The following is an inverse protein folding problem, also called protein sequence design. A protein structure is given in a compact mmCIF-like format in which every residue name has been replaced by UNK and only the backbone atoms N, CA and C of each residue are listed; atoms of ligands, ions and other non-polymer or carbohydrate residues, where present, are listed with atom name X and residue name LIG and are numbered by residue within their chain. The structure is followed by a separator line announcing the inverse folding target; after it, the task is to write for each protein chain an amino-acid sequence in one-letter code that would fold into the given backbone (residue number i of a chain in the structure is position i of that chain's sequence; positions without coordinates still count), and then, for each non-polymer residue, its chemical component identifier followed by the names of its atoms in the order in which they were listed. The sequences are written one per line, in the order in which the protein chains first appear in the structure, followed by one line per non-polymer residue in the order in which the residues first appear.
data_IF_866791994803
#
_entry.id   IF_866791994803
#
_cell.length_a   1.000
_cell.length_b   1.000
_cell.length_c   1.000
_cell.angle_alpha   90.00
_cell.angle_beta   90.00
_cell.angle_gamma   90.00
#
_symmetry.space_group_name_H-M   'P 1'
#
loop_
_entity.id
_entity.type
_entity.pdbx_description
1 polymer ?
#
# COMPACT_ATOMS: atom_id res chain seq x y z
N UNK A 1 10.90 5.60 1.99
CA UNK A 1 10.29 4.38 2.50
C UNK A 1 8.50 4.48 2.96
N UNK A 2 7.51 5.31 1.81
CA UNK A 2 6.31 5.25 2.60
C UNK A 2 5.52 3.89 3.08
N UNK A 3 5.73 3.03 2.08
CA UNK A 3 5.19 1.65 2.43
C UNK A 3 5.70 1.00 3.19
N UNK A 4 7.58 1.19 3.66
CA UNK A 4 7.73 0.36 4.88
C UNK A 4 6.99 1.00 5.92
N UNK A 5 7.31 1.93 6.29
CA UNK A 5 6.67 2.86 7.54
C UNK A 5 5.12 2.65 7.26
N UNK A 6 4.42 2.48 6.39
CA UNK A 6 3.08 2.21 6.86
C UNK A 6 2.73 1.04 7.14
N UNK A 7 3.06 -0.13 7.01
CA UNK A 7 3.78 -1.78 7.19
C UNK A 7 4.08 -1.74 8.76
N UNK A 8 5.17 -1.31 8.86
CA UNK A 8 5.58 -1.09 10.61
C UNK A 8 4.40 -0.75 11.60
N UNK A 9 3.87 0.74 10.84
CA UNK A 9 2.78 1.10 11.55
C UNK A 9 1.30 0.28 11.76
N UNK A 10 0.89 -0.49 10.62
CA UNK A 10 -0.12 -1.09 10.72
C UNK A 10 0.38 -2.61 11.51
N UNK A 11 1.47 -2.91 11.44
CA UNK A 11 1.90 -4.58 11.99
C UNK A 11 2.03 -4.33 13.28
N UNK A 12 2.27 -3.05 14.18
CA UNK A 12 2.24 -2.85 15.16
C UNK A 12 0.80 -2.69 15.84
N UNK A 13 -0.26 -2.00 15.36
CA UNK A 13 -1.23 -1.60 15.46
C UNK A 13 -2.47 -3.06 15.38
N UNK A 14 -1.55 -4.21 14.65
CA UNK A 14 -2.53 -5.70 14.26
C UNK A 14 -2.03 -6.22 15.23
N UNK A 15 -0.77 -6.54 15.63
CA UNK A 15 -0.33 -7.60 16.29
C UNK A 15 0.02 -7.02 17.91
N UNK A 16 0.27 -5.65 18.27
CA UNK A 16 0.76 -5.05 19.59
C UNK A 16 -0.49 -5.00 20.29
N UNK A 17 -0.81 -4.08 19.43
CA UNK A 17 -1.85 -2.59 20.02
C UNK A 17 -3.70 -3.54 20.20
N UNK A 18 -3.45 -4.71 19.19
CA UNK A 18 -4.69 -5.41 18.68
C UNK A 18 -5.60 -4.59 18.35
N UNK A 19 -5.28 -3.32 17.78
CA UNK A 19 -6.50 -2.19 17.37
C UNK A 19 -7.26 -2.60 15.94
N UNK A 20 -6.66 -3.83 15.03
CA UNK A 20 -7.28 -3.84 13.93
C UNK A 20 -6.96 -5.34 13.93
N UNK A 21 -7.47 -6.33 12.63
CA UNK A 21 -7.60 -7.64 13.01
C UNK A 21 -6.60 -8.34 11.76
N UNK A 22 -6.73 -7.33 10.72
CA UNK A 22 -5.65 -7.48 10.03
C UNK A 22 -5.36 -6.31 8.40
N UNK A 23 -4.04 -6.50 8.05
CA UNK A 23 -3.74 -5.72 7.32
C UNK A 23 -4.40 -6.02 5.85
N UNK A 24 -5.25 -5.17 5.15
CA UNK A 24 -5.38 -5.28 3.35
C UNK A 24 -4.65 -4.03 2.61
N UNK A 25 -3.98 -4.98 1.86
CA UNK A 25 -3.02 -4.25 1.00
C UNK A 25 -3.63 -4.30 -0.55
N UNK A 26 -3.93 -3.07 -0.81
CA UNK A 26 -4.62 -3.22 -2.65
C UNK A 26 -3.55 -2.02 -3.56
N UNK A 27 -3.33 -2.23 -4.60
CA UNK A 27 -2.42 -1.44 -5.60
C UNK A 27 -3.15 -1.38 -6.85
N UNK A 28 -3.38 -0.38 -7.57
CA UNK A 28 -3.57 -0.40 -9.04
C UNK A 28 -2.63 -1.28 -9.90
N UNK A 29 -2.88 -2.36 -10.52
CA UNK A 29 -2.34 -3.10 -12.02
C UNK A 29 -2.58 -1.67 -13.09
N UNK A 30 -1.77 -0.79 -13.39
CA UNK A 30 -1.49 -0.19 -14.08
C UNK A 30 -0.48 -1.46 -15.35
N UNK A 31 -1.32 -1.56 -16.58
CA UNK A 31 -0.93 -2.14 -17.99
C UNK A 31 0.26 -1.02 -17.71
N UNK A 32 1.62 -1.66 -18.32
CA UNK A 32 2.88 -0.94 -19.16
C UNK A 32 2.68 -2.16 -20.35
N UNK A 33 2.36 -1.00 -21.41
CA UNK A 33 2.71 -1.40 -22.85
C UNK A 33 1.64 -1.36 -23.14
N UNK A 34 1.42 -1.25 -25.01
CA UNK A 34 0.36 -2.17 -26.04
C UNK A 34 -0.41 -3.25 -25.28
N UNK A 35 -1.77 -2.85 -24.79
CA UNK A 35 -2.67 -4.58 -24.42
C UNK A 35 -1.53 -5.81 -24.25
N UNK A 36 -1.07 -6.00 -23.41
CA UNK A 36 -0.88 -6.89 -22.31
C UNK A 36 -2.41 -7.64 -21.73
N UNK A 37 -3.01 -7.84 -22.74
CA UNK A 37 -4.48 -8.12 -22.31
C UNK A 37 -4.56 -8.92 -20.86
N UNK A 38 -5.31 -8.87 -20.30
CA UNK A 38 -5.24 -9.53 -18.61
C UNK A 38 -4.13 -10.52 -18.43
N UNK A 39 -3.40 -10.43 -18.01
CA UNK A 39 -2.79 -11.35 -17.79
C UNK A 39 -3.14 -13.01 -17.39
N UNK A 40 -2.73 -13.71 -18.16
CA UNK A 40 -3.57 -15.20 -17.62
C UNK A 40 -3.13 -15.95 -16.00
N UNK A 41 -3.79 -15.95 -15.41
CA UNK A 41 -3.29 -16.39 -14.10
C UNK A 41 -4.66 -16.71 -13.35
N UNK A 42 -4.22 -16.89 -11.69
CA UNK A 42 -4.93 -16.68 -10.36
C UNK A 42 -4.40 -15.39 -9.74
N UNK A 43 -5.52 -14.78 -9.04
CA UNK A 43 -5.25 -13.24 -8.27
C UNK A 43 -4.03 -13.29 -7.78
N UNK A 44 -3.50 -14.33 -7.80
CA UNK A 44 -2.10 -14.60 -6.32
C UNK A 44 -1.08 -14.56 -7.76
N UNK A 45 -1.32 -15.20 -8.35
CA UNK A 45 0.10 -15.14 -10.09
C UNK A 45 0.01 -13.67 -10.66
N UNK A 46 -0.42 -12.65 -10.58
CA UNK A 46 -0.89 -11.46 -10.88
C UNK A 46 -0.17 -10.65 -9.90
N UNK A 47 -0.15 -11.12 -8.87
CA UNK A 47 0.30 -10.13 -7.29
C UNK A 47 1.39 -10.66 -7.05
N UNK A 48 2.11 -11.56 -7.58
CA UNK A 48 3.41 -12.19 -7.40
C UNK A 48 4.94 -10.91 -7.47
N UNK A 49 4.57 -9.82 -7.96
CA UNK A 49 5.96 -9.03 -8.22
C UNK A 49 5.38 -8.14 -7.10
N UNK A 50 4.64 -8.00 -6.63
CA UNK A 50 3.89 -7.54 -5.22
C UNK A 50 4.22 -8.16 -4.13
N UNK A 51 3.69 -9.68 -4.10
CA UNK A 51 4.13 -10.16 -2.82
C UNK A 51 5.70 -10.47 -2.83
N UNK A 52 6.69 -10.41 -4.09
CA UNK A 52 8.07 -9.72 -3.44
C UNK A 52 8.86 -8.63 -3.05
N UNK A 53 7.78 -7.51 -3.48
CA UNK A 53 8.61 -6.09 -3.01
C UNK A 53 7.89 -6.33 -1.32
N UNK A 54 6.67 -7.31 -0.79
CA UNK A 54 6.14 -6.81 0.24
C UNK A 54 7.04 -7.68 1.11
N UNK A 55 7.85 -8.96 0.93
CA UNK A 55 8.63 -9.66 1.52
C UNK A 55 9.82 -8.95 1.69
N UNK A 56 10.74 -8.33 0.88
CA UNK A 56 11.98 -7.25 1.32
C UNK A 56 11.25 -7.09 2.07
N UNK A 57 10.50 -5.71 2.22
CA UNK A 57 9.99 -4.80 2.91
C UNK A 57 9.62 -5.56 4.83
N UNK A 58 9.09 -6.74 4.44
CA UNK A 58 8.85 -7.43 5.98
C UNK A 58 10.16 -7.98 6.02
N UNK A 59 11.38 -8.14 5.32
CA UNK A 59 12.78 -8.44 5.80
C UNK A 59 13.46 -7.71 6.64
N UNK A 60 13.15 -6.32 5.98
CA UNK A 60 14.18 -5.12 7.05
C UNK A 60 13.66 -4.89 7.55
N UNK A 61 11.98 -5.59 7.96
CA UNK A 61 11.68 -4.69 9.41
C UNK A 61 11.71 -6.54 10.32
N UNK A 62 12.38 -7.38 10.26
CA UNK A 62 12.66 -8.30 11.24
C UNK A 62 13.70 -8.23 11.34
N UNK A 63 14.66 -7.69 10.56
CA UNK A 63 16.25 -7.75 10.89
C UNK A 63 16.09 -7.05 12.41
N UNK A 64 15.27 -5.88 12.36
CA UNK A 64 15.47 -5.16 13.56
C UNK A 64 15.32 -6.03 14.76
N UNK A 65 14.85 -6.99 14.78
CA UNK A 65 14.65 -7.71 16.37
C UNK A 65 15.99 -8.67 15.87
N UNK A 66 16.96 -8.49 16.39
CA UNK A 66 18.02 -9.37 17.45
C UNK A 66 18.37 -10.21 18.05
N UNK A 67 16.90 -10.51 19.29
CA UNK A 67 16.69 -11.25 20.27
C UNK A 67 16.26 -12.36 19.80
N UNK A 68 15.31 -12.58 19.14
CA UNK A 68 15.23 -14.01 18.59
C UNK A 68 16.17 -14.94 17.51
N UNK A 69 16.19 -15.97 17.92
CA UNK A 69 16.65 -16.72 17.05
C UNK A 69 16.15 -17.58 15.65
N UNK A 70 17.01 -18.30 14.88
CA UNK A 70 16.38 -17.96 13.41
C UNK A 70 15.00 -19.06 13.50
N UNK A 71 14.91 -19.57 14.36
CA UNK A 71 13.50 -20.50 14.49
C UNK A 71 12.33 -19.18 14.73
N UNK A 72 12.61 -18.57 16.01
CA UNK A 72 11.92 -17.30 16.33
C UNK A 72 11.53 -16.46 15.23
N UNK A 73 12.44 -16.36 14.31
CA UNK A 73 12.23 -15.31 13.30
C UNK A 73 10.76 -15.50 12.57
N UNK A 74 11.43 -17.05 11.86
CA UNK A 74 10.38 -18.22 10.91
C UNK A 74 9.03 -18.24 11.75
N UNK A 75 8.86 -18.40 12.64
CA UNK A 75 7.73 -18.21 13.23
C UNK A 75 6.96 -16.56 13.68
N UNK A 76 7.29 -15.35 13.67
CA UNK A 76 6.84 -14.34 13.58
C UNK A 76 6.57 -13.96 11.87
N UNK A 77 7.86 -14.34 11.53
CA UNK A 77 7.61 -14.24 9.82
C UNK A 77 5.90 -14.37 8.88
N UNK A 78 5.58 -15.88 9.61
CA UNK A 78 4.82 -16.63 9.36
C UNK A 78 3.19 -15.94 9.82
N UNK A 79 3.64 -15.43 11.01
CA UNK A 79 2.84 -15.03 11.83
C UNK A 79 2.31 -13.19 10.84
N UNK A 80 3.00 -12.61 10.69
CA UNK A 80 3.37 -11.30 10.17
C UNK A 80 2.36 -11.40 8.76
N UNK A 81 2.91 -12.10 8.12
CA UNK A 81 2.38 -13.04 6.95
C UNK A 81 0.96 -13.39 7.31
N UNK A 82 0.33 -13.78 8.15
CA UNK A 82 -1.15 -14.64 8.42
C UNK A 82 -1.45 -13.51 8.26
N UNK A 83 -1.23 -11.79 8.96
CA UNK A 83 -2.37 -10.85 9.15
C UNK A 83 -2.28 -9.74 7.88
N UNK A 84 -1.20 -10.11 6.87
CA UNK A 84 -1.48 -9.54 5.60
C UNK A 84 -1.94 -10.28 4.70
N UNK A 85 -3.34 -9.27 3.68
CA UNK A 85 -3.95 -9.85 3.09
C UNK A 85 -3.28 -8.65 1.60
N UNK A 86 -2.85 -9.21 0.45
CA UNK A 86 -2.85 -8.79 -0.54
C UNK A 86 -4.15 -9.02 -1.46
N UNK A 87 -4.46 -7.96 -2.22
CA UNK A 87 -5.73 -7.99 -3.09
C UNK A 87 -5.96 -6.93 -4.19
N UNK A 88 -6.46 -7.77 -5.37
CA UNK A 88 -7.10 -6.89 -6.32
C UNK A 88 -8.52 -5.49 -5.67
N UNK A 89 -8.06 -4.38 -6.66
CA UNK A 89 -8.83 -3.57 -6.71
C UNK A 89 -10.56 -4.18 -6.49
N UNK A 90 -10.94 -5.15 -7.83
CA UNK A 90 -12.02 -5.54 -7.89
C UNK A 90 -12.29 -6.58 -6.98
N UNK A 91 -11.51 -7.28 -5.62
CA UNK A 91 -12.02 -7.73 -4.71
C UNK A 91 -12.70 -6.63 -3.77
N UNK A 92 -12.31 -5.68 -3.39
CA UNK A 92 -12.11 -4.57 -2.58
C UNK A 92 -14.01 -3.86 -3.12
N UNK A 93 -14.41 -4.13 -4.11
CA UNK A 93 -15.80 -3.78 -4.37
C UNK A 93 -16.93 -4.56 -4.02
N UNK A 94 -17.88 -3.74 -3.81
CA UNK A 94 -19.30 -4.73 -3.05
C UNK A 94 -19.02 -5.08 -1.47
N UNK A 95 -17.53 -5.20 -0.84
CA UNK A 95 -17.66 -5.18 0.66
C UNK A 95 -17.70 -4.79 1.76
N UNK A 96 -17.82 -4.47 2.66
CA UNK A 96 -17.24 -3.53 4.14
C UNK A 96 -16.36 -4.36 4.59
N UNK A 97 -15.28 -3.41 5.24
CA UNK A 97 -14.70 -3.82 5.76
C UNK A 97 -14.46 -3.42 7.27
N UNK A 98 -14.54 -4.10 8.52
CA UNK A 98 -14.57 -3.89 9.68
C UNK A 98 -13.45 -4.21 10.31
N UNK A 99 -13.12 -3.10 11.31
CA UNK A 99 -11.95 -3.48 12.19
C UNK A 99 -10.53 -3.88 11.65
N UNK A 100 -10.23 -3.04 10.04
CA UNK A 100 -9.05 -3.55 9.12
C UNK A 100 -8.18 -1.87 9.09
N UNK A 101 -6.93 -2.69 8.81
CA UNK A 101 -5.68 -1.61 8.11
C UNK A 101 -6.01 -1.81 6.84
N UNK A 102 -6.42 -0.94 5.74
CA UNK A 102 -6.27 -1.04 4.61
C UNK A 102 -5.25 -0.03 4.15
N UNK A 103 -4.34 -0.40 3.19
CA UNK A 103 -3.08 0.15 2.19
C UNK A 103 -3.77 0.15 1.43
N UNK A 104 -3.59 1.51 0.48
CA UNK A 104 -3.55 2.06 -0.41
C UNK A 104 -2.69 2.26 -1.46
N UNK A 105 -1.78 1.74 -2.14
CA UNK A 105 -0.67 2.01 -2.61
C UNK A 105 -0.75 2.51 -4.24
N UNK A 106 0.12 3.28 -4.52
CA UNK A 106 0.17 3.88 -5.59
C UNK A 106 -1.21 4.66 -5.78
N UNK A 107 -1.39 5.03 -4.95
CA UNK A 107 -3.03 5.42 -4.85
C UNK A 107 -3.13 6.96 -6.21
N UNK A 108 -1.90 7.35 -6.67
CA UNK A 108 -1.94 8.46 -7.66
C UNK A 108 -2.40 7.86 -9.06
N UNK A 109 -2.31 6.79 -9.29
CA UNK A 109 -2.52 5.99 -10.74
C UNK A 109 -4.64 5.58 -10.39
N UNK A 110 -4.80 6.04 -8.99
CA UNK A 110 -6.44 5.77 -9.23
C UNK A 110 -7.34 7.07 -10.21
N UNK A 111 -8.22 7.05 -10.75
CA UNK A 111 -9.30 7.77 -10.79
C UNK A 111 -9.93 8.44 -9.35
N UNK A 112 -10.87 9.48 -9.50
CA UNK A 112 -11.54 9.78 -8.28
C UNK A 112 -12.47 9.01 -8.00
N UNK A 113 -13.29 8.26 -9.03
CA UNK A 113 -14.20 7.98 -8.98
C UNK A 113 -13.72 6.79 -8.23
N UNK A 114 -12.84 5.54 -8.65
CA UNK A 114 -12.02 4.52 -8.45
C UNK A 114 -11.53 5.01 -6.55
N UNK A 115 -10.80 5.76 -6.20
CA UNK A 115 -10.35 6.20 -5.13
C UNK A 115 -11.99 6.35 -3.88
N UNK A 116 -12.88 6.92 -4.38
CA UNK A 116 -14.22 7.00 -3.62
C UNK A 116 -15.06 5.60 -3.25
N UNK A 117 -14.95 4.65 -4.47
CA UNK A 117 -15.39 3.50 -4.04
C UNK A 117 -14.48 2.72 -3.34
N UNK A 118 -13.18 2.59 -3.18
CA UNK A 118 -12.61 1.91 -2.23
C UNK A 118 -12.75 2.49 -0.79
N UNK A 119 -12.89 4.08 -0.67
CA UNK A 119 -13.05 4.62 0.89
C UNK A 119 -14.00 4.58 1.46
N UNK A 120 -15.13 3.95 0.50
CA UNK A 120 -16.33 3.78 0.92
C UNK A 120 -16.75 2.37 1.12
N UNK A 121 -15.98 1.86 1.59
CA UNK A 121 -15.78 0.17 2.04
C UNK A 121 -15.12 0.01 3.52
N UNK A 122 -14.71 1.13 3.84
CA UNK A 122 -14.53 1.00 5.62
C UNK A 122 -15.65 1.44 6.01
N UNK A 123 -16.17 0.51 7.01
CA UNK A 123 -16.97 0.27 8.16
C UNK A 123 -16.49 0.58 9.36
N UNK A 124 -17.10 0.49 10.51
CA UNK A 124 -16.73 0.61 12.32
C UNK A 124 -15.11 -0.27 12.24
N UNK A 125 -14.44 1.25 12.69
CA UNK A 125 -12.97 0.58 13.20
C UNK A 125 -12.48 0.34 12.04
N UNK A 126 -12.41 0.32 10.66
CA UNK A 126 -11.46 0.87 10.04
C UNK A 126 -10.29 2.03 9.70
N UNK A 127 -9.28 1.53 9.36
CA UNK A 127 -8.17 2.82 9.10
C UNK A 127 -8.13 2.41 7.43
N UNK A 128 -7.80 3.78 6.59
CA UNK A 128 -7.81 3.78 5.55
C UNK A 128 -6.41 4.59 5.18
N UNK A 129 -5.47 3.98 4.85
CA UNK A 129 -4.17 4.40 4.08
C UNK A 129 -3.31 4.84 3.11
N UNK A 130 -3.90 5.94 2.28
CA UNK A 130 -3.71 6.31 0.99
C UNK A 130 -1.94 6.03 0.67
N UNK A 131 -1.03 5.98 0.03
CA UNK A 131 0.23 6.28 -0.29
C UNK A 131 0.16 6.11 -1.75
N UNK A 132 0.89 7.28 -2.41
CA UNK A 132 1.66 7.48 -3.58
C UNK A 132 2.47 8.95 -3.61
N UNK A 133 2.84 8.83 -5.01
CA UNK A 133 3.93 10.16 -5.44
C UNK A 133 2.82 10.70 -6.62
N UNK A 134 2.70 12.06 -6.45
CA UNK A 134 2.05 12.79 -7.56
C UNK A 134 3.03 13.22 -8.46
N UNK A 135 4.36 12.73 -8.56
CA UNK A 135 5.29 13.01 -9.85
C UNK A 135 5.81 11.64 -10.61
N UNK A 136 5.11 10.55 -9.91
CA UNK A 136 5.11 9.47 -10.48
C UNK A 136 3.47 8.55 -10.98
N UNK A 137 3.03 9.22 -11.89
CA UNK A 137 1.80 8.94 -12.38
C UNK A 137 2.41 8.01 -13.55
N UNK A 138 1.33 6.64 -13.52
CA UNK A 138 2.41 5.66 -14.81
C UNK A 138 1.14 5.48 -16.16
N UNK A 139 0.34 6.35 -15.71
CA UNK A 139 -0.75 6.35 -16.88
C UNK A 139 -1.03 7.73 -17.24
N UNK A 140 -0.96 7.85 -18.54
CA UNK A 140 -1.10 9.05 -19.28
C UNK A 140 -2.67 9.86 -19.28
N UNK A 141 -3.78 8.65 -18.95
CA UNK A 141 -4.76 9.06 -18.47
C UNK A 141 -5.18 10.04 -17.43
N UNK A 142 -4.24 10.13 -16.65
CA UNK A 142 -4.24 10.84 -15.43
C UNK A 142 -3.10 11.95 -15.07
N UNK A 143 -3.47 12.83 -14.25
CA UNK A 143 -2.27 14.16 -14.16
C UNK A 143 -2.21 14.14 -12.78
N UNK A 144 -1.39 14.78 -12.07
CA UNK A 144 -1.73 15.75 -10.08
C UNK A 144 -3.17 15.87 -10.03
N UNK A 145 -3.62 17.06 -10.94
CA UNK A 145 -4.78 17.64 -10.94
C UNK A 145 -6.46 16.47 -10.93
N UNK A 146 -5.97 15.64 -11.59
CA UNK A 146 -7.37 14.82 -12.25
C UNK A 146 -6.60 12.91 -11.28
N UNK A 147 -5.57 12.80 -10.49
CA UNK A 147 -5.84 12.06 -9.76
C UNK A 147 -6.52 11.70 -8.22
N UNK A 148 -6.70 10.45 -8.21
CA UNK A 148 -7.37 10.26 -7.30
C UNK A 148 -6.91 10.49 -5.73
N UNK A 149 -5.66 10.26 -5.73
CA UNK A 149 -4.92 10.78 -4.31
C UNK A 149 -5.20 12.15 -3.81
N UNK A 150 -5.02 13.36 -5.33
CA UNK A 150 -5.35 14.61 -5.00
C UNK A 150 -6.55 15.14 -4.57
N UNK A 151 -7.82 14.20 -4.82
CA UNK A 151 -8.91 14.24 -5.06
C UNK A 151 -9.11 13.69 -3.56
N UNK A 152 -8.80 12.74 -3.66
CA UNK A 152 -8.86 12.26 -1.82
C UNK A 152 -8.50 13.46 -0.63
N UNK A 153 -7.24 14.18 -0.78
CA UNK A 153 -6.44 14.55 0.01
C UNK A 153 -7.23 15.75 -0.31
N UNK A 154 -7.68 16.93 -1.18
CA UNK A 154 -8.37 18.21 -1.34
C UNK A 154 -9.88 17.57 -0.40
N UNK A 155 -11.04 16.72 -0.60
CA UNK A 155 -12.27 16.37 -0.43
C UNK A 155 -12.38 16.07 1.56
N UNK A 156 -11.07 15.65 1.99
CA UNK A 156 -10.89 15.08 3.29
C UNK A 156 -9.95 16.32 3.91
N UNK A 157 -9.92 17.79 3.70
CA UNK A 157 -9.07 18.57 3.90
C UNK A 157 -10.06 19.45 5.12
N UNK A 158 -10.20 19.53 6.49
CA UNK A 158 -10.89 19.80 7.45
C UNK A 158 -11.84 18.90 8.27
N UNK A 159 -11.22 17.33 7.53
CA UNK A 159 -11.96 16.19 8.36
C UNK A 159 -11.46 15.89 9.75
N UNK A 160 -12.01 16.15 10.99
CA UNK A 160 -11.24 15.89 12.17
C UNK A 160 -10.63 14.42 12.46
N UNK A 161 -11.19 13.34 11.20
CA UNK A 161 -10.13 12.22 11.40
C UNK A 161 -9.63 11.89 10.15
N UNK A 162 -9.51 12.92 9.24
CA UNK A 162 -8.02 12.70 8.11
C UNK A 162 -6.87 13.34 8.92
N UNK A 163 -5.69 12.69 8.10
CA UNK A 163 -4.26 13.22 8.02
C UNK A 163 -3.62 13.21 6.98
N UNK A 164 -2.66 14.57 6.79
CA UNK A 164 -2.07 14.21 5.36
C UNK A 164 -0.82 14.34 6.05
N UNK A 165 0.30 13.18 5.47
CA UNK A 165 1.58 13.62 5.75
C UNK A 165 2.26 13.58 4.55
N UNK A 166 2.99 14.42 4.32
CA UNK A 166 3.78 14.50 3.21
C UNK A 166 5.47 14.11 4.21
N UNK A 167 6.15 13.26 2.87
CA UNK A 167 7.34 12.94 3.19
C UNK A 167 8.14 14.09 2.07
N UNK A 168 9.00 14.84 2.91
CA UNK A 168 9.75 15.75 1.80
C UNK A 168 10.71 15.06 1.14
N UNK A 169 11.29 13.65 1.30
CA UNK A 169 12.84 13.46 0.71
C UNK A 169 12.61 12.24 1.06
N UNK A 170 12.85 11.05 -0.05
CA UNK A 170 13.49 9.50 -0.25
C UNK A 170 14.75 9.77 0.32
N UNK A 171 14.52 8.78 1.01
CA UNK A 171 15.92 8.09 1.33
C UNK A 171 16.91 6.66 -0.23
N UNK A 172 17.58 7.27 -0.84
CA UNK A 172 18.07 6.70 -2.08
C UNK A 172 19.49 6.46 -1.74
N UNK A 173 20.07 5.37 -2.42
CA UNK A 173 21.46 4.94 -2.75
C UNK A 173 22.32 5.94 -3.66
N UNK A 174 23.63 6.48 -3.26
CA UNK A 174 24.21 6.96 -4.26
C UNK A 174 23.62 6.47 -5.73
N UNK A 175 23.49 5.66 -5.65
CA UNK A 175 23.74 5.24 -7.25
C UNK A 175 22.33 5.74 -7.85
N UNK A 176 21.16 5.29 -7.12
CA UNK A 176 19.70 5.75 -7.61
C UNK A 176 19.40 7.52 -8.13
N UNK A 177 20.16 8.00 -6.64
CA UNK A 177 20.35 9.63 -6.80
C UNK A 177 21.65 9.86 -7.96
N UNK A 178 22.16 9.48 -8.03
CA UNK A 178 23.02 9.53 -9.70
C UNK A 178 22.45 9.40 -10.79
N UNK A 179 21.92 8.01 -11.00
CA UNK A 179 20.68 7.84 -11.38
C UNK A 179 19.65 8.58 -12.41
N UNK A 180 19.00 8.92 -11.34
CA UNK A 180 18.36 9.99 -11.56
C UNK A 180 18.22 11.47 -11.91
N UNK A 181 19.55 12.07 -12.16
CA UNK A 181 20.25 12.92 -12.39
C UNK A 181 20.89 13.47 -13.67
N UNK A 182 20.95 11.75 -14.17
CA UNK A 182 21.89 11.48 -15.59
C UNK A 182 21.35 11.11 -16.54
N UNK A 183 19.43 10.37 -16.25
CA UNK A 183 19.43 9.73 -16.54
C UNK A 183 17.99 10.73 -17.04
#
# INVERSE_FOLDING_TARGET
GKTLMTLAAGLSQVLDERRYSEIIVTRVTVPVGEDIGFLPGTEEEKMGPWMGALDDNLEVLARGDSTAGEWGRAATNDLVRSKIKIKSLNFMRGRTFLNKYVIIDEAQNLTPKQMKTLITRAGPGTKIVCLGNLAQIDTPYLTEGSSGLTFAVDKFKGWAHSGHVTLARGERSRLADFASEVL
#
